data_IF_139857465804
#
_entry.id   IF_139857465804
#
_cell.length_a   1.000
_cell.length_b   1.000
_cell.length_c   1.000
_cell.angle_alpha   90.00
_cell.angle_beta   90.00
_cell.angle_gamma   90.00
#
_symmetry.space_group_name_H-M   'P 1'
#
loop_
_entity.id
_entity.type
_entity.pdbx_description
1 polymer ?
#
# COMPACT_ATOMS: atom_id res chain seq x y z
N UNK A 1 -4.28 3.30 28.42
CA UNK A 1 -4.56 2.58 27.23
C UNK A 1 -4.24 4.12 25.83
N UNK A 2 -3.99 4.42 25.12
CA UNK A 2 -3.61 5.34 24.47
C UNK A 2 -4.57 5.11 23.52
N UNK A 3 -5.56 5.72 22.67
CA UNK A 3 -5.95 5.15 21.59
C UNK A 3 -5.32 5.52 20.44
N UNK A 4 -5.28 4.31 19.57
CA UNK A 4 -4.40 4.55 18.48
C UNK A 4 -5.18 5.63 17.23
N UNK A 5 -4.54 7.00 17.48
CA UNK A 5 -5.35 8.07 16.65
C UNK A 5 -4.59 7.42 15.28
N UNK A 6 -6.19 6.71 14.53
CA UNK A 6 -6.21 7.10 12.87
C UNK A 6 -5.90 8.07 11.88
N UNK A 7 -6.40 8.93 12.69
CA UNK A 7 -6.18 10.25 11.68
C UNK A 7 -5.39 10.77 11.64
N UNK A 8 -4.47 10.90 12.24
CA UNK A 8 -2.88 11.63 12.29
C UNK A 8 -2.00 11.19 10.84
N UNK A 9 -2.18 10.30 10.08
CA UNK A 9 -1.74 10.09 9.22
C UNK A 9 0.19 9.47 9.83
N UNK A 10 0.26 9.56 11.03
CA UNK A 10 1.45 9.18 12.05
C UNK A 10 2.66 9.92 11.25
N UNK A 11 2.53 11.11 10.92
CA UNK A 11 3.94 11.41 10.61
C UNK A 11 4.66 11.83 11.84
N UNK A 12 5.34 10.45 11.73
CA UNK A 12 6.59 10.10 13.11
C UNK A 12 8.02 10.20 11.59
N UNK A 13 9.20 11.12 12.01
CA UNK A 13 9.95 11.56 11.71
C UNK A 13 11.20 9.91 12.23
N UNK A 14 10.44 9.31 11.46
CA UNK A 14 11.84 7.88 11.66
C UNK A 14 12.39 8.08 10.36
N UNK A 15 14.08 7.65 10.75
CA UNK A 15 14.84 7.51 9.80
C UNK A 15 14.58 6.31 8.49
N UNK A 16 14.46 6.85 7.13
CA UNK A 16 13.91 6.11 6.01
C UNK A 16 14.66 5.10 5.95
N UNK A 17 14.78 3.85 6.11
CA UNK A 17 15.59 2.75 5.36
C UNK A 17 14.88 2.43 4.19
N UNK A 18 15.56 2.31 2.90
CA UNK A 18 15.37 2.10 1.56
C UNK A 18 15.06 0.73 1.75
N UNK A 19 13.52 0.02 1.19
CA UNK A 19 14.24 -1.23 0.81
C UNK A 19 14.63 -1.44 -0.39
N UNK A 20 15.79 -2.17 -0.88
CA UNK A 20 15.72 -2.36 -2.33
C UNK A 20 15.64 -3.32 -2.37
N UNK A 21 14.99 -3.90 -3.87
CA UNK A 21 14.41 -5.15 -4.06
C UNK A 21 15.55 -5.94 -4.15
N UNK A 22 16.43 -6.13 -3.13
CA UNK A 22 17.25 -6.91 -3.19
C UNK A 22 16.88 -8.66 -2.52
N UNK A 23 17.03 -9.69 -3.40
CA UNK A 23 16.78 -10.97 -3.34
C UNK A 23 16.50 -11.59 -1.42
N UNK A 24 15.84 -10.73 -0.99
CA UNK A 24 16.23 -11.70 0.69
C UNK A 24 14.92 -11.80 1.31
N UNK A 25 14.80 -12.09 2.33
CA UNK A 25 13.76 -12.32 3.33
C UNK A 25 14.84 -11.79 4.39
N UNK A 26 13.73 -10.72 4.92
CA UNK A 26 14.28 -9.89 6.11
C UNK A 26 13.24 -9.97 7.10
N UNK A 27 13.94 -10.69 8.21
CA UNK A 27 13.32 -11.18 9.89
C UNK A 27 12.76 -9.59 9.96
N UNK A 28 10.95 -10.20 10.55
CA UNK A 28 10.81 -9.01 11.01
C UNK A 28 11.28 -8.35 12.79
N UNK A 29 11.44 -9.06 13.31
CA UNK A 29 12.02 -9.09 14.43
C UNK A 29 13.38 -8.05 14.60
N UNK A 30 14.22 -8.22 12.91
CA UNK A 30 15.39 -7.46 12.44
C UNK A 30 14.90 -5.89 12.36
N UNK A 31 13.21 -5.79 11.96
CA UNK A 31 12.70 -4.66 11.87
C UNK A 31 11.77 -3.92 12.80
N UNK A 32 12.00 -3.93 13.69
CA UNK A 32 11.38 -4.06 15.12
C UNK A 32 9.55 -4.05 15.21
N UNK A 33 9.31 -4.84 13.75
CA UNK A 33 7.73 -5.17 13.17
C UNK A 33 7.03 -6.34 13.83
N UNK A 34 7.73 -6.94 14.57
CA UNK A 34 7.00 -8.28 15.17
C UNK A 34 6.06 -8.15 16.53
N UNK A 35 5.81 -6.78 16.74
CA UNK A 35 4.76 -7.01 17.38
C UNK A 35 4.43 -5.42 17.45
N UNK A 36 3.45 -5.18 18.17
CA UNK A 36 2.21 -3.94 17.97
C UNK A 36 1.76 -3.76 16.51
N UNK A 37 1.74 -2.03 16.27
CA UNK A 37 1.36 -1.81 14.75
C UNK A 37 1.80 -1.85 14.10
N UNK A 38 2.12 -2.73 12.88
CA UNK A 38 2.94 -2.44 11.86
C UNK A 38 1.93 -1.60 10.68
N UNK A 39 1.85 -0.39 10.49
CA UNK A 39 1.30 0.41 9.73
C UNK A 39 2.25 0.54 8.27
N UNK A 40 1.19 0.44 7.08
CA UNK A 40 1.53 0.79 5.60
C UNK A 40 0.96 2.09 5.03
N UNK A 41 1.84 2.83 4.38
CA UNK A 41 1.40 3.92 4.50
C UNK A 41 1.69 4.48 2.60
N UNK A 42 0.76 4.47 1.66
CA UNK A 42 0.68 4.31 0.45
C UNK A 42 0.62 5.64 -0.02
N UNK A 43 1.82 6.00 -0.25
CA UNK A 43 1.59 7.85 -1.20
C UNK A 43 1.79 7.76 -2.66
N UNK A 44 1.15 9.03 -3.35
CA UNK A 44 1.47 9.17 -5.04
C UNK A 44 1.85 10.26 -5.05
N UNK A 45 2.07 10.81 -6.43
CA UNK A 45 2.64 12.28 -7.09
C UNK A 45 1.26 12.38 -8.47
N UNK A 46 0.48 12.96 -8.29
CA UNK A 46 -0.11 13.56 -9.78
C UNK A 46 0.56 13.75 -10.48
N UNK A 47 0.54 13.23 -11.74
CA UNK A 47 1.54 13.85 -13.26
C UNK A 47 2.17 15.38 -12.69
N UNK A 48 1.12 16.88 -12.14
CA UNK A 48 2.19 17.89 -11.60
C UNK A 48 3.05 18.06 -10.46
N UNK A 49 3.15 17.18 -9.75
CA UNK A 49 3.85 17.00 -8.43
C UNK A 49 5.15 17.19 -9.20
N UNK A 50 5.70 16.06 -9.79
CA UNK A 50 7.26 15.81 -10.37
C UNK A 50 7.80 17.22 -11.03
N UNK A 51 6.95 17.66 -12.00
CA UNK A 51 7.38 18.54 -12.92
C UNK A 51 7.88 20.05 -12.76
N UNK A 52 9.04 20.35 -11.37
CA UNK A 52 9.16 21.28 -11.72
C UNK A 52 9.61 22.45 -10.30
N UNK A 53 11.00 22.39 -9.48
CA UNK A 53 10.96 22.68 -8.46
C UNK A 53 12.78 23.00 -8.83
N UNK A 54 13.14 23.32 -10.14
CA UNK A 54 14.67 24.10 -9.76
C UNK A 54 14.55 25.38 -9.30
N UNK A 55 16.00 25.46 -8.73
CA UNK A 55 15.94 26.82 -8.00
C UNK A 55 16.05 28.11 -8.52
N UNK A 56 15.91 28.50 -9.65
CA UNK A 56 16.32 29.45 -10.74
C UNK A 56 15.33 30.32 -11.79
N UNK A 57 14.00 29.07 -11.49
CA UNK A 57 13.10 30.06 -12.00
C UNK A 57 11.76 30.19 -11.37
N UNK A 58 11.74 31.62 -11.02
CA UNK A 58 11.03 32.66 -10.47
C UNK A 58 9.98 33.06 -11.90
N UNK A 59 9.36 32.15 -12.65
CA UNK A 59 8.15 32.08 -13.55
C UNK A 59 6.95 32.59 -12.90
N UNK A 60 6.68 34.02 -12.76
CA UNK A 60 4.98 34.51 -12.62
C UNK A 60 4.19 33.69 -12.87
N UNK A 61 3.77 32.56 -11.91
CA UNK A 61 2.76 31.58 -12.35
C UNK A 61 1.67 32.69 -12.79
N UNK A 62 0.85 32.27 -13.91
CA UNK A 62 -0.39 32.91 -14.44
C UNK A 62 -1.18 31.65 -13.24
N UNK A 63 -1.59 32.71 -12.64
CA UNK A 63 -3.16 32.51 -11.89
C UNK A 63 -4.41 31.32 -13.18
N UNK A 64 -4.09 30.42 -12.90
CA UNK A 64 -4.51 29.27 -13.88
C UNK A 64 -6.48 29.56 -14.16
N UNK A 65 -6.43 30.16 -15.02
CA UNK A 65 -7.94 30.76 -15.96
C UNK A 65 -8.95 29.61 -14.95
N UNK A 66 -9.77 30.28 -14.48
CA UNK A 66 -11.11 29.31 -13.91
C UNK A 66 -11.99 28.89 -15.23
N UNK A 67 -11.79 27.55 -15.28
CA UNK A 67 -11.91 26.50 -16.62
C UNK A 67 -10.90 25.28 -17.01
N UNK A 68 -9.60 25.88 -16.79
CA UNK A 68 -8.45 24.54 -17.36
C UNK A 68 -8.71 23.33 -16.50
N UNK A 69 -9.23 22.50 -17.42
CA UNK A 69 -8.98 20.81 -16.60
C UNK A 69 -7.55 20.73 -16.11
N UNK A 70 -7.32 19.94 -15.10
CA UNK A 70 -6.59 19.48 -14.31
C UNK A 70 -6.57 18.47 -15.36
N UNK A 71 -5.48 17.72 -15.27
CA UNK A 71 -5.71 16.32 -15.40
C UNK A 71 -6.53 15.12 -14.75
N UNK A 72 -6.45 14.60 -15.52
CA UNK A 72 -7.36 13.56 -14.65
C UNK A 72 -6.78 12.69 -13.53
N UNK A 73 -7.42 13.09 -11.80
CA UNK A 73 -6.64 12.80 -11.02
C UNK A 73 -6.41 11.51 -10.92
N UNK A 74 -5.28 10.82 -10.61
CA UNK A 74 -4.90 9.34 -10.33
C UNK A 74 -5.64 8.71 -8.88
N UNK A 75 -5.81 7.63 -9.14
CA UNK A 75 -6.41 7.16 -8.36
C UNK A 75 -5.65 5.79 -7.73
N UNK A 76 -5.47 5.46 -6.56
CA UNK A 76 -4.50 4.54 -6.53
C UNK A 76 -5.35 3.53 -5.34
N UNK A 77 -5.23 2.33 -5.00
CA UNK A 77 -5.35 1.50 -3.70
C UNK A 77 -4.74 0.73 -2.85
N UNK A 78 -4.74 1.03 -2.07
CA UNK A 78 -3.77 0.30 -0.66
C UNK A 78 -4.83 -1.11 0.05
N UNK A 79 -4.31 -1.87 -0.68
CA UNK A 79 -5.01 -3.63 -0.01
C UNK A 79 -3.95 -4.77 0.72
N UNK A 80 -4.43 -5.60 0.83
CA UNK A 80 -4.02 -7.08 0.78
C UNK A 80 -4.54 -8.00 1.24
N UNK A 81 -4.08 -9.36 0.57
CA UNK A 81 -4.43 -10.25 0.81
C UNK A 81 -3.93 -10.82 2.17
N UNK A 82 -4.76 -11.26 2.96
CA UNK A 82 -4.33 -12.53 4.40
C UNK A 82 -4.76 -14.16 4.00
N UNK A 83 -3.84 -14.65 4.71
CA UNK A 83 -4.26 -16.06 5.13
C UNK A 83 -3.89 -16.37 6.77
N UNK A 84 -4.43 -17.09 7.31
CA UNK A 84 -4.58 -17.56 8.80
C UNK A 84 -4.11 -19.16 8.86
N UNK A 85 -3.32 -19.27 9.94
CA UNK A 85 -2.99 -20.42 10.35
C UNK A 85 -3.72 -21.58 10.04
N UNK A 86 -4.80 -21.48 10.40
CA UNK A 86 -6.43 -22.49 10.20
C UNK A 86 -6.99 -22.22 8.84
N UNK A 87 -6.18 -21.57 7.71
CA UNK A 87 -6.65 -21.78 6.72
C UNK A 87 -7.38 -20.57 6.51
N UNK A 88 -7.89 -20.38 6.99
CA UNK A 88 -9.14 -18.85 6.95
C UNK A 88 -8.25 -18.18 6.07
N UNK A 89 -8.88 -17.70 5.15
CA UNK A 89 -8.01 -16.84 3.52
C UNK A 89 -9.31 -15.32 3.22
N UNK A 90 -8.51 -13.86 3.14
CA UNK A 90 -9.49 -12.91 2.95
C UNK A 90 -8.90 -12.20 2.06
N UNK A 91 -9.57 -10.73 1.83
CA UNK A 91 -8.83 -9.58 1.19
C UNK A 91 -9.47 -8.34 2.06
N UNK A 92 -8.75 -7.51 1.91
CA UNK A 92 -8.40 -6.18 3.05
C UNK A 92 -8.37 -5.25 1.25
N UNK A 93 -9.77 -4.27 1.38
CA UNK A 93 -9.88 -2.91 0.30
C UNK A 93 -11.10 -2.10 0.45
N UNK A 94 -10.57 -1.39 0.08
CA UNK A 94 -11.98 -0.34 -0.31
C UNK A 94 -12.94 -0.86 -1.03
N UNK A 95 -12.72 -1.85 -2.67
CA UNK A 95 -13.66 -2.37 -3.38
C UNK A 95 -14.43 -3.23 -2.70
N UNK A 96 -16.34 -3.41 -3.09
CA UNK A 96 -16.51 -4.14 -1.91
C UNK A 96 -17.27 -3.75 -0.07
N UNK A 97 -16.19 -2.90 0.01
CA UNK A 97 -16.40 -2.42 1.54
C UNK A 97 -15.65 -3.45 2.72
N UNK A 98 -14.59 -3.98 2.07
CA UNK A 98 -13.58 -4.67 2.96
C UNK A 98 -12.92 -3.93 3.62
N UNK A 99 -13.05 -3.20 4.32
CA UNK A 99 -12.13 -2.41 4.86
C UNK A 99 -11.71 -2.81 6.44
N UNK A 100 -12.09 -4.25 6.72
CA UNK A 100 -11.48 -5.22 7.85
C UNK A 100 -11.72 -4.30 8.77
N UNK A 101 -11.12 -4.58 10.21
CA UNK A 101 -11.08 -4.18 11.56
C UNK A 101 -9.96 -4.84 12.28
N UNK A 102 -9.07 -4.01 12.80
CA UNK A 102 -8.22 -3.82 13.97
C UNK A 102 -7.80 -4.53 15.25
N UNK A 103 -8.80 -4.42 15.96
CA UNK A 103 -9.29 -5.14 16.82
C UNK A 103 -10.23 -6.78 17.04
N UNK A 104 -10.88 -6.43 15.86
CA UNK A 104 -11.22 -8.42 15.47
C UNK A 104 -10.84 -9.07 14.25
N UNK A 105 -10.47 -10.10 14.28
CA UNK A 105 -10.58 -10.75 13.15
C UNK A 105 -11.05 -9.81 11.73
N UNK A 106 -10.10 -9.53 10.65
CA UNK A 106 -8.61 -10.14 10.19
C UNK A 106 -7.82 -9.54 10.84
N UNK A 107 -7.95 -8.44 11.89
CA UNK A 107 -6.80 -8.17 12.64
C UNK A 107 -6.18 -7.00 11.70
N UNK A 108 -6.76 -6.62 10.32
CA UNK A 108 -6.15 -5.76 9.75
C UNK A 108 -6.92 -4.69 9.46
N UNK A 109 -6.83 -3.16 9.39
CA UNK A 109 -7.55 -2.52 8.99
C UNK A 109 -6.89 -1.51 7.92
N UNK A 110 -7.87 -1.34 6.83
CA UNK A 110 -7.78 -0.04 6.05
C UNK A 110 -8.52 1.51 6.43
N UNK A 111 -7.84 2.11 6.65
CA UNK A 111 -8.72 3.44 7.19
C UNK A 111 -9.22 4.58 6.30
N UNK A 112 -9.05 4.62 4.92
CA UNK A 112 -9.69 5.52 3.80
C UNK A 112 -9.61 4.90 2.90
N UNK A 113 -10.36 4.98 2.02
CA UNK A 113 -10.30 4.89 0.58
C UNK A 113 -9.87 6.70 0.45
N UNK A 114 -8.83 7.13 0.00
CA UNK A 114 -8.26 8.46 -0.26
C UNK A 114 -8.06 8.75 -1.65
N UNK A 115 -9.28 8.49 -2.60
CA UNK A 115 -9.31 8.85 -4.16
C UNK A 115 -8.26 10.24 -3.80
N UNK A 116 -7.89 10.96 -3.52
CA UNK A 116 -7.44 12.40 -3.87
C UNK A 116 -5.95 12.68 -4.02
N UNK A 117 -5.11 11.07 -3.48
CA UNK A 117 -4.10 11.48 -3.28
C UNK A 117 -3.44 12.86 -2.23
N UNK A 118 -4.26 13.15 -1.06
CA UNK A 118 -4.07 14.17 -0.23
C UNK A 118 -2.84 14.12 0.48
N UNK A 119 -2.25 14.62 0.83
CA UNK A 119 -0.30 14.70 1.53
C UNK A 119 -0.50 13.62 2.73
N UNK A 120 -1.85 12.90 3.23
CA UNK A 120 -1.54 11.47 4.15
C UNK A 120 -1.17 10.50 3.21
N UNK A 121 -1.94 10.45 1.92
CA UNK A 121 -2.08 9.40 1.33
C UNK A 121 -3.62 7.87 2.27
N UNK A 122 -3.38 6.82 1.93
CA UNK A 122 -3.94 5.73 2.65
C UNK A 122 -3.00 4.93 3.43
N UNK A 123 -3.63 4.41 4.67
CA UNK A 123 -3.11 3.42 5.47
C UNK A 123 -3.54 2.34 5.72
N UNK A 124 -2.84 1.29 5.53
CA UNK A 124 -3.33 -0.34 6.27
C UNK A 124 -2.41 -0.76 7.67
N UNK A 125 -3.46 -1.06 8.20
CA UNK A 125 -2.63 -1.16 9.57
C UNK A 125 -3.25 -2.72 9.75
N UNK A 126 -1.78 -3.49 10.32
CA UNK A 126 -1.91 -4.61 10.88
C UNK A 126 -1.17 -5.03 12.06
N UNK A 127 -2.58 -5.19 13.11
CA UNK A 127 -1.96 -5.67 14.48
C UNK A 127 -1.18 -6.84 14.46
N UNK A 128 -0.26 -6.59 14.75
CA UNK A 128 0.85 -7.79 15.11
C UNK A 128 0.96 -8.26 16.53
N UNK A 129 0.29 -7.66 16.68
CA UNK A 129 0.20 -8.72 18.67
C UNK A 129 -0.83 -9.78 18.66
N UNK A 130 -1.48 -9.82 16.90
CA UNK A 130 -2.51 -11.38 16.62
C UNK A 130 -1.71 -11.72 15.93
N UNK A 131 0.14 -11.71 15.18
CA UNK A 131 0.86 -11.97 14.69
C UNK A 131 0.93 -14.05 14.80
N UNK A 132 0.43 -14.45 15.61
CA UNK A 132 0.29 -15.79 15.65
C UNK A 132 -0.77 -16.63 14.90
N UNK A 133 -2.21 -15.67 14.55
CA UNK A 133 -2.85 -15.94 13.64
C UNK A 133 -2.32 -16.27 12.07
N UNK A 134 -1.29 -15.56 12.14
CA UNK A 134 -1.07 -15.26 10.70
C UNK A 134 -0.38 -16.40 9.89
N UNK A 135 -0.61 -16.67 8.40
CA UNK A 135 0.41 -17.47 7.79
C UNK A 135 1.14 -16.70 7.11
N UNK A 136 0.68 -15.54 6.41
CA UNK A 136 1.08 -14.68 5.60
C UNK A 136 -0.11 -13.75 5.24
N UNK A 137 0.53 -12.53 4.48
CA UNK A 137 -0.16 -11.19 4.15
C UNK A 137 0.38 -10.39 3.28
N UNK A 138 -0.09 -10.35 1.88
CA UNK A 138 0.48 -9.64 0.90
C UNK A 138 -0.14 -8.54 0.47
N UNK A 139 0.90 -7.17 0.87
CA UNK A 139 0.93 -5.82 0.44
C UNK A 139 0.39 -5.63 -1.16
N UNK A 140 -0.43 -5.10 -1.72
CA UNK A 140 -0.65 -4.80 -2.83
C UNK A 140 -1.34 -3.50 -3.14
N UNK A 141 -1.01 -3.11 -4.82
CA UNK A 141 -1.48 -1.32 -4.81
C UNK A 141 -2.15 -1.81 -6.14
N UNK A 142 -3.47 -1.23 -6.34
CA UNK A 142 -3.83 -1.02 -7.78
C UNK A 142 -4.17 -0.08 -7.85
N UNK A 143 -4.09 0.66 -9.46
CA UNK A 143 -4.21 1.85 -9.94
C UNK A 143 -5.96 1.84 -10.29
N UNK A 144 -6.92 2.55 -9.71
CA UNK A 144 -8.26 2.36 -9.72
C UNK A 144 -8.74 3.74 -11.24
N UNK A 145 -7.64 4.43 -11.27
CA UNK A 145 -8.49 5.52 -12.29
C UNK A 145 -7.19 6.32 -12.20
N UNK A 146 -7.57 7.29 -13.66
CA UNK A 146 -6.45 7.98 -13.73
C UNK A 146 -5.10 8.24 -14.18
N UNK A 147 -4.59 7.38 -14.89
CA UNK A 147 -3.40 6.90 -15.08
C UNK A 147 -3.82 5.44 -16.18
N UNK A 148 -2.99 5.09 -17.41
CA UNK A 148 -2.36 3.80 -18.10
C UNK A 148 -1.94 2.82 -17.17
N UNK A 149 -1.02 3.65 -16.38
CA UNK A 149 0.00 2.54 -15.80
C UNK A 149 0.77 3.22 -14.30
N UNK A 150 0.68 2.22 -13.83
CA UNK A 150 1.08 2.04 -12.16
C UNK A 150 2.27 2.76 -11.92
N UNK A 151 3.40 2.41 -12.51
CA UNK A 151 4.49 2.57 -12.49
C UNK A 151 4.93 4.14 -12.37
N UNK A 152 4.07 4.83 -13.87
CA UNK A 152 3.97 6.45 -14.26
C UNK A 152 3.74 7.60 -12.83
N UNK A 153 3.61 6.80 -11.74
CA UNK A 153 2.19 7.73 -11.04
C UNK A 153 3.17 7.94 -9.68
N UNK A 154 4.39 7.61 -10.02
CA UNK A 154 5.05 7.90 -8.31
C UNK A 154 4.59 7.18 -7.30
N UNK A 155 3.82 6.32 -7.38
CA UNK A 155 3.58 5.69 -5.96
C UNK A 155 5.21 4.68 -5.19
N UNK A 156 4.49 5.10 -4.14
CA UNK A 156 5.43 4.72 -2.94
C UNK A 156 4.71 4.34 -1.82
N UNK A 157 5.22 3.28 -1.44
CA UNK A 157 4.95 2.11 0.22
C UNK A 157 5.91 2.67 0.58
N UNK A 158 5.19 3.03 2.11
CA UNK A 158 6.47 3.21 3.77
C UNK A 158 5.60 2.27 4.46
N UNK A 159 6.74 1.41 5.32
CA UNK A 159 6.01 0.94 6.26
C UNK A 159 6.62 1.18 7.63
N UNK A 160 5.48 1.32 8.26
CA UNK A 160 6.50 2.16 9.86
C UNK A 160 6.03 1.08 11.27
N UNK A 161 7.08 0.15 11.61
CA UNK A 161 6.78 -0.58 12.23
C UNK A 161 6.91 0.05 13.65
N UNK A 162 6.16 -1.00 14.82
CA UNK A 162 6.08 -0.19 16.40
C UNK A 162 7.29 0.31 16.91
N UNK A 163 8.65 -0.63 16.67
CA UNK A 163 9.69 -0.29 17.12
C UNK A 163 10.83 -0.36 15.70
N UNK A 164 11.78 0.82 15.69
CA UNK A 164 12.21 1.19 14.33
C UNK A 164 12.52 1.75 13.31
N UNK A 165 13.02 2.11 12.45
CA UNK A 165 13.06 2.83 11.45
C UNK A 165 11.84 2.32 10.07
N UNK A 166 11.50 3.70 9.73
CA UNK A 166 10.46 3.50 8.49
C UNK A 166 11.46 2.49 7.38
N UNK A 167 10.33 2.03 6.34
CA UNK A 167 10.69 0.89 5.56
C UNK A 167 10.04 1.76 4.06
N UNK A 168 11.07 2.28 3.33
CA UNK A 168 10.46 2.57 1.91
C UNK A 168 10.49 1.97 0.76
N UNK A 169 9.67 1.86 -0.17
CA UNK A 169 9.60 0.94 -1.20
C UNK A 169 9.25 2.05 -2.35
N UNK A 170 9.82 1.90 -3.34
CA UNK A 170 9.32 2.69 -4.52
C UNK A 170 8.65 1.88 -5.50
N UNK A 171 7.31 1.96 -6.40
CA UNK A 171 6.91 0.90 -7.05
C UNK A 171 6.86 1.82 -8.91
N UNK A 172 8.22 2.10 -9.12
CA UNK A 172 8.39 2.56 -10.14
C UNK A 172 8.85 1.63 -11.28
N UNK A 173 8.41 0.27 -11.27
CA UNK A 173 9.52 -0.86 -12.61
C UNK A 173 9.70 -0.57 -13.26
N UNK A 174 10.66 -0.87 -13.22
CA UNK A 174 11.42 -0.83 -14.42
C UNK A 174 11.62 -1.98 -15.59
N UNK A 175 10.71 -1.27 -16.83
CA UNK A 175 10.70 -2.70 -18.05
C UNK A 175 9.59 -2.65 -18.05
N UNK A 176 8.68 -2.78 -16.80
CA UNK A 176 6.85 -2.80 -17.51
C UNK A 176 6.06 -1.82 -17.80
N UNK A 177 5.25 -1.74 -18.35
CA UNK A 177 4.20 -0.85 -19.38
C UNK A 177 2.77 -1.81 -18.92
N UNK A 178 1.69 -0.51 -18.87
CA UNK A 178 0.91 -0.55 -18.49
C UNK A 178 0.20 -1.57 -17.49
N UNK A 179 1.11 -1.44 -16.55
CA UNK A 179 1.09 -2.24 -15.17
C UNK A 179 -0.41 -1.53 -14.38
N UNK A 180 -1.78 -2.43 -14.07
CA UNK A 180 -2.84 -2.29 -13.30
C UNK A 180 -2.38 -2.58 -11.45
N UNK A 181 -1.91 -3.23 -11.58
CA UNK A 181 -1.55 -3.40 -10.03
C UNK A 181 0.02 -4.08 -9.72
N UNK A 182 0.42 -3.91 -8.68
CA UNK A 182 1.48 -4.56 -8.07
C UNK A 182 1.20 -5.48 -6.74
N UNK A 183 2.06 -6.49 -6.51
CA UNK A 183 1.95 -7.24 -5.27
C UNK A 183 3.57 -6.55 -4.76
N UNK A 184 3.42 -6.01 -3.60
CA UNK A 184 4.56 -5.17 -3.27
C UNK A 184 5.17 -5.46 -2.31
N UNK A 185 4.76 -6.14 -1.17
CA UNK A 185 5.70 -6.68 -0.16
C UNK A 185 4.67 -7.98 0.44
N UNK A 186 5.52 -9.25 0.57
CA UNK A 186 5.23 -10.60 1.23
C UNK A 186 5.60 -10.60 2.56
N UNK A 187 4.58 -10.58 3.73
CA UNK A 187 4.86 -10.52 4.78
C UNK A 187 4.39 -12.38 5.39
N UNK A 188 5.94 -13.29 5.77
CA UNK A 188 5.06 -15.14 6.01
C UNK A 188 5.71 -15.06 7.09
N UNK A 189 5.46 -16.19 7.66
CA UNK A 189 6.04 -17.04 8.21
C UNK A 189 7.06 -17.96 7.57
N UNK A 190 8.41 -17.96 8.09
CA UNK A 190 10.33 -18.05 7.60
C UNK A 190 10.91 -19.00 9.14
N UNK A 191 9.88 -20.19 9.51
CA UNK A 191 10.39 -20.65 10.02
C UNK A 191 9.74 -20.40 11.64
N UNK A 192 10.51 -20.02 12.81
CA UNK A 192 9.75 -20.01 13.95
C UNK A 192 9.24 -18.08 14.13
N UNK A 193 9.80 -17.22 12.88
CA UNK A 193 9.16 -15.86 12.98
C UNK A 193 8.34 -15.52 11.46
N UNK A 194 8.32 -14.55 11.38
CA UNK A 194 7.94 -13.48 9.99
C UNK A 194 8.60 -13.25 9.58
N UNK A 195 9.41 -13.05 8.20
CA UNK A 195 9.89 -12.21 7.14
C UNK A 195 9.53 -11.29 6.63
N UNK A 196 9.77 -10.37 6.04
CA UNK A 196 9.21 -9.21 4.99
C UNK A 196 10.32 -9.88 3.55
N UNK A 197 9.48 -9.92 2.56
CA UNK A 197 9.98 -10.11 1.34
C UNK A 197 9.34 -9.00 -0.13
N UNK A 198 10.38 -8.07 -0.19
CA UNK A 198 9.95 -6.73 -1.39
C UNK A 198 9.46 -8.12 -2.52
N UNK A 199 8.49 -7.81 -2.94
CA UNK A 199 8.07 -8.61 -4.23
C UNK A 199 8.07 -7.51 -5.49
N UNK A 200 7.53 -6.17 -5.41
CA UNK A 200 7.69 -5.29 -6.94
C UNK A 200 6.80 -6.37 -8.09
N UNK A 201 5.94 -7.27 -7.77
CA UNK A 201 5.49 -7.95 -8.84
C UNK A 201 4.80 -7.42 -9.88
N UNK A 202 4.50 -6.53 -11.21
CA UNK A 202 3.75 -5.77 -11.83
C UNK A 202 2.18 -6.61 -12.86
N UNK A 203 1.22 -6.19 -12.91
CA UNK A 203 0.29 -7.24 -13.36
C UNK A 203 -0.19 -6.29 -14.25
N UNK A 204 -0.98 -7.19 -15.38
CA UNK A 204 -1.92 -5.92 -16.53
C UNK A 204 -3.53 -6.09 -15.98
N UNK A 205 -3.94 -7.16 -15.04
CA UNK A 205 -5.08 -7.16 -14.42
C UNK A 205 -4.86 -6.42 -12.69
N UNK A 206 -5.77 -6.73 -11.90
CA UNK A 206 -6.11 -6.18 -10.41
C UNK A 206 -5.72 -7.61 -9.34
N UNK A 207 -6.88 -7.11 -8.68
CA UNK A 207 -6.32 -8.64 -7.12
C UNK A 207 -6.62 -9.90 -7.53
N UNK A 208 -7.64 -10.09 -8.66
CA UNK A 208 -7.42 -12.35 -9.10
C UNK A 208 -6.37 -12.31 -9.31
N UNK A 209 -5.61 -11.54 -10.37
CA UNK A 209 -4.51 -11.74 -11.60
C UNK A 209 -3.31 -12.45 -9.63
N UNK A 210 -3.16 -11.27 -9.15
CA UNK A 210 -2.25 -11.24 -7.91
C UNK A 210 -2.99 -12.38 -7.05
N UNK A 211 -3.82 -12.87 -7.02
CA UNK A 211 -5.01 -14.17 -5.87
C UNK A 211 -3.94 -15.53 -6.73
N UNK A 212 -3.63 -15.27 -8.13
CA UNK A 212 -3.84 -16.55 -8.87
C UNK A 212 -2.24 -16.47 -8.60
N UNK A 213 -1.46 -15.52 -9.12
CA UNK A 213 -0.24 -15.51 -8.94
C UNK A 213 0.76 -15.89 -7.42
N UNK A 214 -0.23 -15.88 -6.70
CA UNK A 214 0.30 -16.43 -5.51
C UNK A 214 -0.65 -17.52 -4.74
N UNK A 215 -1.26 -17.73 -5.35
CA UNK A 215 -2.01 -18.80 -4.51
C UNK A 215 -2.98 -19.01 -4.02
N UNK A 216 -3.71 -17.76 -3.39
CA UNK A 216 -4.50 -17.52 -2.20
C UNK A 216 -5.62 -18.20 -2.23
N UNK A 217 -6.20 -18.37 -3.70
CA UNK A 217 -7.24 -19.67 -3.67
C UNK A 217 -8.76 -18.69 -3.43
N UNK A 218 -8.58 -17.34 -3.55
CA UNK A 218 -10.29 -16.75 -3.45
C UNK A 218 -11.32 -16.87 -4.53
N UNK A 219 -12.14 -16.78 -4.31
CA UNK A 219 -13.33 -16.33 -5.34
C UNK A 219 -13.80 -15.04 -5.74
N UNK A 220 -13.37 -14.42 -6.71
CA UNK A 220 -13.73 -13.56 -7.20
C UNK A 220 -14.80 -13.74 -8.11
N UNK A 221 -15.82 -12.73 -7.34
CA UNK A 221 -16.93 -12.45 -8.46
C UNK A 221 -16.61 -10.83 -8.67
N UNK A 222 -17.39 -10.82 -10.03
CA UNK A 222 -17.53 -9.08 -9.85
C UNK A 222 -18.33 -8.21 -8.91
N UNK A 223 -17.89 -7.75 -8.47
CA UNK A 223 -18.19 -7.00 -7.74
C UNK A 223 -18.80 -5.19 -7.93
N UNK A 224 -19.29 -4.29 -6.91
CA UNK A 224 -20.08 -3.14 -7.62
C UNK A 224 -19.10 -1.90 -7.64
N UNK A 225 -17.65 -2.27 -8.09
CA UNK A 225 -16.66 -1.42 -7.87
C UNK A 225 -16.57 -0.35 -6.74
N UNK A 226 -15.54 0.26 -6.75
CA UNK A 226 -15.66 1.48 -5.56
C UNK A 226 -17.22 1.79 -5.54
N UNK A 227 -17.66 2.18 -4.49
CA UNK A 227 -18.95 2.87 -4.06
C UNK A 227 -18.63 4.54 -4.84
N UNK A 228 -18.90 5.05 -5.69
CA UNK A 228 -19.00 6.32 -6.35
C UNK A 228 -19.47 7.20 -4.94
N UNK A 229 -18.97 8.25 -4.41
CA UNK A 229 -19.55 9.20 -3.38
C UNK A 229 -19.53 10.56 -4.04
#
# INVERSE_FOLDING_TARGET
MSGIDWNSGGQAPFDRVRLSAAAGEIPLSRLGAASGTLRVNLRWSGPDESAGRGPFRRRIEPTPAPGVARGPKVDLDLGCLYQFTDGQRGVVQAAGQRNGDFARPPYIRLDRDDRTGSSTGENLFVNMDHSAHFQRVLIFVLLAGGSDDLTKVGAALTLYPTNGPALGLRLDGQGTTKAKSCAAVLIQRSGPEFALRTETKYFGGYQSEIDAAYGWGLHWAPGPGKVRI
#
